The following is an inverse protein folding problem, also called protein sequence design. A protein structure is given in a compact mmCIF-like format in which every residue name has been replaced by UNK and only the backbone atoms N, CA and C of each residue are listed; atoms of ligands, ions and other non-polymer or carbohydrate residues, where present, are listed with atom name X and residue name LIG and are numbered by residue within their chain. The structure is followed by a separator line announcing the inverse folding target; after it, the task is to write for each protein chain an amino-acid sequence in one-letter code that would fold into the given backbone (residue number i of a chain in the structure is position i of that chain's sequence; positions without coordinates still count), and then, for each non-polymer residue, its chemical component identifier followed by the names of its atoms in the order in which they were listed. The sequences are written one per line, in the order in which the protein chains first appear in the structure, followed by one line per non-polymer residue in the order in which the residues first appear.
data_IF_224247151811
#
_entry.id   IF_224247151811
#
_cell.length_a   1.000
_cell.length_b   1.000
_cell.length_c   1.000
_cell.angle_alpha   90.00
_cell.angle_beta   90.00
_cell.angle_gamma   90.00
#
_symmetry.space_group_name_H-M   'P 1'
#
loop_
_entity.id
_entity.type
_entity.pdbx_description
1 polymer ?
#
# COMPACT_ATOMS: atom_id res chain seq x y z
N UNK A 1 66.33 -6.06 -38.49
CA UNK A 1 65.40 -4.98 -38.71
C UNK A 1 64.26 -5.71 -37.58
N UNK A 2 63.60 -4.94 -36.63
CA UNK A 2 63.23 -4.92 -35.07
C UNK A 2 62.25 -3.59 -35.13
N UNK A 3 61.36 -3.67 -35.53
CA UNK A 3 60.59 -2.15 -35.72
C UNK A 3 59.87 -1.58 -34.16
N UNK A 4 60.16 -1.03 -33.41
CA UNK A 4 59.30 -0.82 -32.09
C UNK A 4 57.76 -0.46 -32.38
N UNK A 5 56.94 -1.14 -31.55
CA UNK A 5 55.58 -0.59 -31.00
C UNK A 5 55.58 0.46 -31.10
N UNK A 6 55.03 1.47 -31.71
CA UNK A 6 54.42 2.65 -31.23
C UNK A 6 53.77 2.83 -30.04
N UNK A 7 53.84 3.03 -28.55
CA UNK A 7 52.70 3.50 -27.54
C UNK A 7 52.31 4.73 -28.10
N UNK A 8 50.54 4.66 -28.13
CA UNK A 8 49.78 5.23 -28.64
C UNK A 8 49.65 6.28 -27.03
N UNK A 9 50.60 7.58 -27.40
CA UNK A 9 49.86 8.24 -26.05
C UNK A 9 48.16 8.72 -25.72
N UNK A 10 47.90 7.65 -24.67
CA UNK A 10 46.25 8.17 -24.74
C UNK A 10 46.64 9.62 -24.25
N UNK A 11 46.22 10.69 -24.97
CA UNK A 11 45.38 12.18 -24.43
C UNK A 11 44.83 11.90 -23.25
N UNK A 12 45.17 12.25 -22.57
CA UNK A 12 44.13 12.62 -21.52
C UNK A 12 42.95 13.37 -21.27
N UNK A 13 41.53 12.59 -21.42
CA UNK A 13 40.63 13.35 -22.12
C UNK A 13 40.35 14.74 -20.94
N UNK A 14 40.49 15.85 -21.62
CA UNK A 14 40.39 17.42 -20.57
C UNK A 14 38.80 17.06 -19.46
N UNK A 15 38.60 17.06 -18.45
CA UNK A 15 37.67 17.07 -17.95
C UNK A 15 36.45 18.40 -18.39
N UNK A 16 35.42 17.86 -19.11
CA UNK A 16 34.13 18.54 -19.24
C UNK A 16 34.21 19.38 -18.17
N UNK A 17 34.77 20.32 -17.75
CA UNK A 17 33.17 21.24 -16.95
C UNK A 17 31.71 21.22 -16.57
N UNK A 18 31.24 20.66 -16.29
CA UNK A 18 29.58 20.45 -16.30
C UNK A 18 28.96 21.76 -16.44
N UNK A 19 28.76 22.20 -17.31
CA UNK A 19 28.43 23.64 -17.59
C UNK A 19 27.16 23.71 -16.31
N UNK A 20 26.64 24.19 -15.73
CA UNK A 20 25.20 24.33 -15.12
C UNK A 20 24.28 24.78 -16.28
N UNK A 21 23.39 23.29 -16.67
CA UNK A 21 22.40 23.62 -17.39
C UNK A 21 20.98 24.03 -16.47
N UNK A 22 20.07 25.40 -17.38
CA UNK A 22 18.67 25.23 -16.86
C UNK A 22 17.57 24.08 -17.25
N UNK A 23 17.02 23.66 -16.67
CA UNK A 23 16.33 22.60 -16.52
C UNK A 23 14.79 23.47 -16.91
N UNK A 24 14.76 23.30 -18.61
CA UNK A 24 13.68 23.71 -19.27
C UNK A 24 12.67 22.66 -19.43
N UNK A 25 11.31 22.67 -19.57
CA UNK A 25 10.80 21.80 -20.29
C UNK A 25 10.64 21.22 -20.98
N UNK A 26 10.55 20.28 -21.70
CA UNK A 26 11.03 19.60 -22.93
C UNK A 26 9.92 19.10 -23.55
N UNK A 27 7.99 19.41 -22.88
CA UNK A 27 7.15 19.11 -23.70
C UNK A 27 6.89 20.21 -24.57
N UNK A 28 6.42 19.74 -25.65
CA UNK A 28 5.87 21.02 -26.38
C UNK A 28 4.70 22.09 -25.71
N UNK A 29 4.99 23.21 -25.78
CA UNK A 29 4.27 23.99 -25.12
C UNK A 29 4.39 25.58 -25.68
N UNK A 30 3.30 26.07 -25.93
CA UNK A 30 2.85 27.56 -26.71
C UNK A 30 3.65 28.60 -25.45
N UNK A 31 4.74 28.77 -25.84
CA UNK A 31 5.28 29.85 -24.66
C UNK A 31 4.56 31.63 -25.20
N UNK A 32 3.90 32.45 -24.19
CA UNK A 32 2.99 33.44 -24.29
C UNK A 32 4.21 34.28 -24.42
N UNK A 33 4.11 35.52 -25.40
CA UNK A 33 4.74 36.65 -25.52
C UNK A 33 5.26 37.35 -24.43
N UNK A 34 6.31 37.66 -23.89
CA UNK A 34 6.61 38.41 -22.72
C UNK A 34 6.18 39.68 -23.10
N UNK A 35 5.56 40.33 -22.47
CA UNK A 35 4.76 41.58 -22.03
C UNK A 35 6.15 42.63 -21.71
N UNK A 36 7.09 43.49 -22.12
CA UNK A 36 7.61 44.42 -21.40
C UNK A 36 8.14 44.72 -20.12
N UNK A 37 6.69 45.03 -19.61
CA UNK A 37 6.68 45.39 -17.86
C UNK A 37 7.00 43.87 -17.25
N UNK A 38 6.80 43.02 -17.69
CA UNK A 38 6.83 41.70 -16.96
C UNK A 38 8.02 41.39 -16.96
N UNK A 39 8.21 40.80 -15.61
CA UNK A 39 9.53 40.26 -14.67
C UNK A 39 9.76 38.66 -14.94
N UNK A 40 8.81 38.01 -15.63
CA UNK A 40 9.15 36.94 -15.65
C UNK A 40 9.75 36.30 -16.61
N UNK A 41 10.96 35.16 -15.79
CA UNK A 41 11.65 34.31 -16.49
C UNK A 41 11.30 33.62 -17.36
N UNK A 42 12.10 32.84 -18.27
CA UNK A 42 12.00 32.01 -19.01
C UNK A 42 10.90 30.82 -18.54
N UNK A 43 10.90 30.38 -17.29
CA UNK A 43 11.18 29.07 -16.81
C UNK A 43 9.18 29.22 -16.26
N UNK A 44 9.35 30.34 -15.83
CA UNK A 44 8.09 30.64 -15.49
C UNK A 44 7.16 31.06 -16.56
N UNK A 45 7.56 31.49 -17.73
CA UNK A 45 6.69 31.60 -18.88
C UNK A 45 6.67 29.88 -19.94
N UNK A 46 7.07 29.11 -19.56
CA UNK A 46 6.49 27.55 -20.05
C UNK A 46 5.91 26.98 -19.20
N UNK A 47 6.05 27.21 -17.83
CA UNK A 47 5.19 26.91 -16.98
C UNK A 47 3.50 27.22 -16.85
N UNK A 48 3.38 28.72 -17.08
CA UNK A 48 2.28 29.43 -17.83
C UNK A 48 1.50 28.48 -18.70
N UNK A 49 2.77 28.53 -19.93
CA UNK A 49 2.10 28.14 -21.16
C UNK A 49 1.88 25.92 -20.86
N UNK A 50 2.59 26.07 -19.86
CA UNK A 50 2.08 24.22 -19.71
C UNK A 50 0.11 24.41 -18.91
N UNK A 51 0.53 25.18 -17.71
CA UNK A 51 -0.77 24.81 -17.41
C UNK A 51 -1.84 25.72 -18.13
N UNK A 52 -1.39 26.37 -18.73
CA UNK A 52 -2.95 27.60 -19.78
C UNK A 52 -3.92 28.41 -18.75
N UNK A 53 -4.48 29.18 -19.20
CA UNK A 53 -5.00 30.66 -17.95
C UNK A 53 -5.72 29.48 -16.91
N UNK A 54 -5.80 30.71 -16.31
CA UNK A 54 -6.58 30.41 -15.10
C UNK A 54 -8.15 30.95 -15.29
N UNK A 55 -8.97 30.52 -14.52
CA UNK A 55 -10.33 30.91 -14.49
C UNK A 55 -10.81 31.63 -13.20
N UNK A 56 -11.40 32.47 -13.31
CA UNK A 56 -11.52 33.35 -11.68
C UNK A 56 -11.88 32.32 -10.55
N UNK A 57 -11.85 31.44 -10.53
CA UNK A 57 -11.59 29.92 -9.58
C UNK A 57 -10.53 30.01 -8.92
N UNK A 58 -9.94 30.13 -10.16
CA UNK A 58 -8.33 29.55 -9.77
C UNK A 58 -8.02 28.60 -9.98
N UNK A 59 -8.38 27.62 -11.00
CA UNK A 59 -8.42 26.63 -11.72
C UNK A 59 -8.02 26.85 -13.55
N UNK A 60 -7.23 25.94 -13.26
CA UNK A 60 -6.28 25.39 -14.84
C UNK A 60 -7.20 24.44 -16.04
N UNK A 61 -8.19 24.73 -15.91
CA UNK A 61 -9.66 24.03 -16.42
C UNK A 61 -9.26 23.71 -18.15
N UNK A 62 -8.35 24.09 -18.83
CA UNK A 62 -7.87 23.97 -20.08
C UNK A 62 -6.78 22.66 -20.10
N UNK A 63 -6.24 22.42 -19.19
CA UNK A 63 -4.57 21.41 -19.01
C UNK A 63 -5.50 20.20 -18.39
N UNK A 64 -5.21 19.13 -19.19
CA UNK A 64 -5.50 17.86 -19.62
C UNK A 64 -5.79 17.29 -18.30
N UNK A 65 -4.61 17.36 -16.92
CA UNK A 65 -4.07 16.77 -15.96
C UNK A 65 -5.05 17.64 -14.59
N UNK A 66 -5.39 18.66 -15.28
CA UNK A 66 -6.26 19.04 -14.14
C UNK A 66 -7.43 18.73 -12.95
N UNK A 67 -8.21 18.17 -13.87
CA UNK A 67 -9.07 17.19 -13.11
C UNK A 67 -8.98 15.47 -12.95
N UNK A 68 -9.29 15.06 -12.12
CA UNK A 68 -9.30 13.43 -11.98
C UNK A 68 -10.13 12.89 -12.81
N UNK A 69 -9.50 11.72 -14.09
CA UNK A 69 -10.54 10.69 -14.99
C UNK A 69 -11.28 9.74 -14.00
N UNK A 70 -12.39 9.57 -14.76
CA UNK A 70 -14.00 9.00 -14.23
C UNK A 70 -14.12 7.46 -14.96
N UNK A 71 -12.78 7.45 -16.22
CA UNK A 71 -12.96 6.08 -17.08
C UNK A 71 -12.43 4.92 -16.48
N UNK A 72 -11.54 4.36 -15.06
CA UNK A 72 -10.79 3.31 -14.85
C UNK A 72 -9.87 3.49 -15.43
N UNK A 73 -9.54 4.67 -16.24
CA UNK A 73 -7.77 4.45 -16.58
C UNK A 73 -7.43 5.58 -16.24
N UNK A 74 -5.95 5.78 -15.84
CA UNK A 74 -5.04 7.00 -15.42
C UNK A 74 -4.84 7.54 -16.19
N UNK A 75 -4.74 8.89 -15.69
CA UNK A 75 -4.29 9.87 -17.01
C UNK A 75 -2.55 10.43 -16.57
N UNK A 76 -1.88 9.24 -17.46
CA UNK A 76 -0.48 9.88 -16.31
C UNK A 76 0.05 10.59 -17.69
N UNK A 77 0.84 11.62 -17.76
CA UNK A 77 1.64 12.48 -18.25
C UNK A 77 2.35 11.83 -19.50
N UNK A 78 2.29 12.42 -20.59
CA UNK A 78 2.99 12.69 -21.88
C UNK A 78 4.02 13.42 -22.00
N UNK A 79 5.09 13.14 -22.57
CA UNK A 79 6.28 14.10 -22.82
C UNK A 79 6.08 14.66 -24.28
N UNK A 80 5.67 14.01 -24.88
CA UNK A 80 5.27 14.24 -26.53
C UNK A 80 4.19 14.83 -26.85
N UNK A 81 3.07 14.88 -25.81
CA UNK A 81 1.67 15.43 -26.56
C UNK A 81 1.64 17.07 -25.45
N UNK A 82 0.70 17.77 -26.14
CA UNK A 82 0.79 19.12 -25.36
C UNK A 82 -0.27 18.55 -23.79
N UNK A 83 -0.05 19.69 -22.88
CA UNK A 83 -0.88 19.13 -21.75
C UNK A 83 -2.31 20.05 -21.91
N UNK A 84 -2.68 20.65 -23.26
CA UNK A 84 -3.47 21.39 -23.21
C UNK A 84 -4.55 21.14 -23.82
N UNK A 85 -5.80 21.14 -23.69
CA UNK A 85 -7.11 20.49 -24.04
C UNK A 85 -8.19 22.03 -24.75
N UNK A 86 -7.61 22.21 -25.93
CA UNK A 86 -8.49 23.67 -26.31
C UNK A 86 -10.02 22.94 -27.53
N UNK A 87 -11.12 23.53 -26.54
CA UNK A 87 -12.17 22.74 -27.35
C UNK A 87 -12.13 23.42 -29.05
N UNK A 88 -12.34 22.05 -29.73
CA UNK A 88 -12.56 22.51 -31.34
C UNK A 88 -11.18 22.32 -32.40
N UNK A 89 -9.85 22.17 -31.43
CA UNK A 89 -8.57 22.09 -31.93
C UNK A 89 -8.68 21.04 -32.10
N UNK A 90 -8.20 20.33 -33.11
CA UNK A 90 -7.81 19.18 -34.03
C UNK A 90 -6.47 18.75 -33.84
N UNK A 91 -6.29 18.50 -32.47
CA UNK A 91 -4.78 18.38 -31.93
C UNK A 91 -4.24 16.89 -32.60
N UNK A 92 -2.93 17.30 -33.48
CA UNK A 92 -2.52 16.19 -33.69
C UNK A 92 -2.26 15.29 -32.78
N UNK A 93 -2.81 14.65 -32.02
CA UNK A 93 -1.84 13.46 -30.98
C UNK A 93 -1.22 12.83 -31.51
N UNK A 94 0.20 13.11 -31.23
CA UNK A 94 1.44 11.47 -31.48
C UNK A 94 0.68 10.28 -30.78
N UNK A 95 0.84 9.34 -31.43
CA UNK A 95 0.47 8.07 -30.42
C UNK A 95 1.92 8.02 -29.56
N UNK A 96 1.28 7.45 -27.97
CA UNK A 96 2.36 7.80 -26.95
C UNK A 96 3.24 7.01 -27.45
N UNK A 97 4.73 7.45 -26.82
CA UNK A 97 5.93 6.43 -26.94
C UNK A 97 5.57 5.62 -25.89
N UNK A 98 4.45 4.71 -25.07
CA UNK A 98 3.96 4.35 -23.81
C UNK A 98 3.18 3.83 -24.06
N UNK A 99 2.58 2.77 -22.59
CA UNK A 99 1.61 2.96 -21.96
C UNK A 99 0.97 3.46 -21.17
N UNK A 100 0.85 4.81 -21.32
CA UNK A 100 0.04 6.17 -20.19
C UNK A 100 -1.07 5.21 -19.72
N UNK A 101 -1.26 4.20 -19.87
CA UNK A 101 -2.54 3.60 -18.90
C UNK A 101 -2.25 2.85 -17.84
N UNK A 102 -0.70 2.07 -17.78
CA UNK A 102 -0.07 1.50 -16.45
C UNK A 102 1.24 2.67 -16.14
N UNK A 103 1.70 3.45 -16.40
CA UNK A 103 3.01 3.94 -16.23
C UNK A 103 2.63 5.44 -16.16
N UNK A 104 3.54 5.67 -14.74
CA UNK A 104 3.17 7.05 -14.19
C UNK A 104 4.06 7.88 -14.85
N UNK A 105 5.30 7.70 -14.98
CA UNK A 105 6.43 8.28 -14.86
C UNK A 105 7.28 8.10 -16.31
N UNK A 106 7.34 8.94 -17.13
CA UNK A 106 8.27 8.56 -18.71
C UNK A 106 9.43 8.10 -18.52
N UNK A 107 10.30 8.57 -17.57
CA UNK A 107 11.36 8.59 -17.31
C UNK A 107 12.21 6.98 -16.97
N UNK A 108 10.69 6.33 -15.89
CA UNK A 108 11.32 4.87 -15.67
C UNK A 108 9.94 3.79 -15.87
N UNK A 109 10.53 3.36 -16.84
CA UNK A 109 9.53 1.39 -17.75
C UNK A 109 8.98 0.86 -16.54
N UNK A 110 9.83 0.63 -15.39
CA UNK A 110 9.19 -0.18 -14.91
C UNK A 110 8.43 -0.25 -13.39
N UNK A 111 8.40 1.25 -13.12
CA UNK A 111 7.33 1.67 -12.02
C UNK A 111 5.70 1.59 -12.92
N UNK A 112 4.76 0.96 -12.76
CA UNK A 112 3.84 0.64 -13.09
C UNK A 112 2.91 0.70 -11.92
N UNK A 113 1.64 1.19 -11.99
CA UNK A 113 0.57 1.33 -11.30
C UNK A 113 -0.35 -0.06 -11.00
N UNK A 114 -0.31 -0.57 -9.57
CA UNK A 114 -1.09 -1.66 -9.33
C UNK A 114 -2.48 -1.43 -9.23
N UNK A 115 -3.63 -2.98 -9.95
CA UNK A 115 -5.13 -2.67 -9.92
C UNK A 115 -6.14 -2.76 -8.79
N UNK A 116 -6.79 -1.66 -9.03
CA UNK A 116 -7.94 -1.59 -8.08
C UNK A 116 -8.70 -2.94 -7.86
N UNK A 117 -9.04 -3.78 -6.66
CA UNK A 117 -10.00 -4.91 -6.83
C UNK A 117 -11.46 -3.77 -6.28
N UNK A 118 -12.03 -4.33 -7.16
CA UNK A 118 -14.19 -4.31 -7.11
C UNK A 118 -14.12 -4.25 -5.71
N UNK A 119 -15.22 -3.74 -5.16
CA UNK A 119 -15.42 -3.33 -4.05
C UNK A 119 -16.32 -4.90 -3.64
N UNK A 120 -17.35 -5.40 -4.47
CA UNK A 120 -18.03 -6.87 -5.11
C UNK A 120 -17.10 -8.04 -4.58
N UNK A 121 -15.87 -7.67 -5.23
CA UNK A 121 -15.10 -8.41 -5.10
C UNK A 121 -14.47 -8.74 -3.42
N UNK A 122 -14.11 -7.79 -2.83
CA UNK A 122 -13.81 -7.95 -1.63
C UNK A 122 -14.69 -8.00 -0.72
N UNK A 123 -16.05 -7.90 -0.96
CA UNK A 123 -17.45 -8.48 0.11
C UNK A 123 -17.16 -10.17 -0.42
N UNK A 124 -16.93 -10.58 -1.59
CA UNK A 124 -17.16 -12.16 -1.30
C UNK A 124 -16.00 -12.60 -1.15
N UNK A 125 -14.64 -12.09 -0.94
CA UNK A 125 -13.48 -12.51 -0.26
C UNK A 125 -13.53 -12.81 1.11
N UNK A 126 -14.29 -11.25 1.83
CA UNK A 126 -14.60 -11.41 3.16
C UNK A 126 -15.68 -12.97 3.51
N UNK A 127 -16.97 -12.90 2.52
CA UNK A 127 -18.08 -13.91 3.03
C UNK A 127 -17.71 -15.37 2.50
N UNK A 128 -16.44 -15.27 2.13
CA UNK A 128 -15.60 -16.58 2.06
C UNK A 128 -14.67 -17.25 3.14
N UNK A 129 -13.91 -15.95 3.58
CA UNK A 129 -13.28 -16.38 4.93
C UNK A 129 -14.01 -16.41 6.15
N UNK A 130 -15.19 -15.58 6.31
CA UNK A 130 -15.49 -15.10 7.46
C UNK A 130 -16.44 -16.68 7.84
N UNK A 131 -17.57 -16.30 6.59
CA UNK A 131 -18.99 -17.05 6.94
C UNK A 131 -18.78 -18.63 6.49
N UNK A 132 -18.22 -18.46 5.76
CA UNK A 132 -17.55 -20.20 4.88
C UNK A 132 -16.33 -20.97 5.17
N UNK A 133 -15.42 -19.99 6.23
CA UNK A 133 -13.96 -20.20 6.59
C UNK A 133 -13.34 -21.17 5.78
N UNK A 134 -13.42 -20.83 4.22
CA UNK A 134 -12.64 -21.32 3.52
C UNK A 134 -10.84 -21.11 3.92
N UNK A 135 -9.86 -21.86 3.55
CA UNK A 135 -8.48 -20.78 3.78
C UNK A 135 -8.33 -20.06 2.87
N UNK A 136 -7.31 -19.44 3.40
CA UNK A 136 -6.81 -17.54 2.34
C UNK A 136 -6.14 -18.07 1.42
N UNK A 137 -5.29 -19.47 1.46
CA UNK A 137 -4.31 -20.23 0.30
C UNK A 137 -5.78 -20.52 -1.15
N UNK A 138 -6.86 -21.20 -0.91
CA UNK A 138 -7.68 -21.18 -1.80
C UNK A 138 -8.14 -20.61 -2.15
N UNK A 139 -8.46 -19.27 -1.77
CA UNK A 139 -8.86 -17.95 -1.74
C UNK A 139 -8.03 -17.16 -3.40
N UNK A 140 -7.15 -17.28 -2.55
CA UNK A 140 -5.46 -16.53 -2.72
C UNK A 140 -5.24 -17.49 -4.61
N UNK A 141 -5.24 -18.79 -4.58
CA UNK A 141 -4.76 -19.26 -6.62
C UNK A 141 -6.19 -19.02 -6.90
N UNK A 142 -7.25 -19.19 -6.07
CA UNK A 142 -8.84 -18.92 -6.68
C UNK A 142 -8.96 -17.81 -7.35
N UNK A 143 -8.47 -16.22 -6.98
CA UNK A 143 -8.48 -15.01 -7.08
C UNK A 143 -7.26 -14.90 -7.97
N UNK A 144 -5.94 -15.18 -7.53
CA UNK A 144 -4.63 -15.11 -8.24
C UNK A 144 -4.50 -13.86 -7.88
N UNK A 145 -4.37 -13.72 -6.26
CA UNK A 145 -3.95 -12.79 -5.58
C UNK A 145 -3.12 -12.90 -4.27
N UNK A 146 -2.38 -11.94 -4.18
CA UNK A 146 -1.18 -12.57 -2.73
C UNK A 146 -1.69 -12.76 -1.79
N UNK A 147 -1.31 -13.53 -1.29
CA UNK A 147 -1.48 -14.06 0.10
C UNK A 147 -1.23 -13.05 1.14
N UNK A 148 -0.89 -12.58 1.55
CA UNK A 148 -0.43 -11.44 2.79
C UNK A 148 -1.40 -10.20 2.18
N UNK A 149 -1.83 -9.87 0.80
CA UNK A 149 -3.24 -9.03 0.25
C UNK A 149 -4.77 -9.59 0.48
N UNK A 150 -4.45 -10.84 0.49
CA UNK A 150 -5.91 -11.29 0.69
C UNK A 150 -6.42 -11.38 2.01
N UNK A 151 -4.92 -10.89 2.76
CA UNK A 151 -5.30 -10.32 4.56
C UNK A 151 -5.19 -9.30 4.85
N UNK A 152 -5.00 -8.36 3.86
CA UNK A 152 -4.86 -7.14 4.23
C UNK A 152 -6.12 -6.81 3.78
N UNK A 153 -7.24 -7.34 2.99
CA UNK A 153 -8.28 -7.02 2.43
C UNK A 153 -9.59 -6.99 3.22
N UNK A 154 -9.26 -9.18 4.39
CA UNK A 154 -10.32 -8.76 4.93
C UNK A 154 -10.14 -8.25 6.51
N UNK A 155 -8.68 -7.52 6.43
CA UNK A 155 -8.32 -6.89 7.65
C UNK A 155 -9.39 -4.88 7.60
N UNK A 156 -8.70 -4.93 6.35
CA UNK A 156 -9.93 -3.54 6.10
C UNK A 156 -10.86 -3.68 5.68
N UNK A 157 -11.51 -4.82 5.32
CA UNK A 157 -13.44 -5.30 5.55
C UNK A 157 -13.98 -4.98 6.90
N UNK A 158 -13.02 -5.97 7.70
CA UNK A 158 -13.51 -5.81 8.94
C UNK A 158 -13.71 -4.31 9.58
N UNK A 159 -12.67 -3.53 9.48
CA UNK A 159 -12.38 -1.93 10.43
C UNK A 159 -13.68 -1.27 9.28
N UNK A 160 -13.57 -1.72 8.09
CA UNK A 160 -15.20 -1.00 7.24
C UNK A 160 -16.53 -1.15 7.83
N UNK A 161 -16.14 -2.50 8.06
CA UNK A 161 -17.65 -2.82 9.10
C UNK A 161 -17.80 -2.29 10.76
N UNK A 162 -16.86 -2.30 10.59
CA UNK A 162 -16.73 -1.55 12.21
C UNK A 162 -17.10 0.06 12.87
N UNK A 163 -16.30 0.55 11.53
CA UNK A 163 -17.33 2.07 11.27
C UNK A 163 -18.12 2.20 10.78
N UNK A 164 -18.66 1.19 10.28
CA UNK A 164 -20.48 1.63 9.55
C UNK A 164 -21.08 0.20 11.03
N UNK A 165 -21.14 -0.38 11.74
CA UNK A 165 -21.79 -1.07 12.45
C UNK A 165 -21.53 -0.24 14.18
N UNK A 166 -21.08 0.50 14.24
CA UNK A 166 -20.75 1.40 15.33
C UNK A 166 -22.56 2.34 15.08
N UNK A 167 -22.95 2.54 13.82
CA UNK A 167 -23.76 3.19 13.54
C UNK A 167 -25.45 2.10 13.46
N UNK A 168 -25.23 1.29 13.33
CA UNK A 168 -26.14 -0.22 13.54
C UNK A 168 -26.57 -0.76 14.85
N UNK A 169 -25.47 -0.79 15.92
CA UNK A 169 -25.47 -1.67 17.31
C UNK A 169 -26.89 -0.66 18.17
N UNK A 170 -26.37 0.72 17.98
CA UNK A 170 -26.94 2.14 18.94
C UNK A 170 -28.72 2.08 18.47
N UNK A 171 -28.84 1.91 16.98
CA UNK A 171 -30.19 2.00 16.93
C UNK A 171 -31.17 0.34 17.02
N UNK A 172 -30.67 -0.82 16.94
CA UNK A 172 -31.11 -2.16 17.98
C UNK A 172 -31.17 -2.42 18.98
N UNK A 173 -30.00 -1.77 19.99
CA UNK A 173 -30.29 -1.47 21.01
C UNK A 173 -31.05 0.00 21.84
N UNK A 174 -31.05 0.28 21.22
CA UNK A 174 -32.08 1.38 21.70
C UNK A 174 -33.61 1.15 21.74
N UNK A 175 -33.50 0.38 20.71
CA UNK A 175 -34.96 -0.53 20.09
C UNK A 175 -35.03 -1.43 21.72
N UNK A 176 -34.09 -2.07 21.21
CA UNK A 176 -34.68 -3.24 22.89
C UNK A 176 -34.69 -3.11 24.15
N UNK A 177 -33.86 -1.61 24.24
CA UNK A 177 -34.24 -0.67 25.34
C UNK A 177 -35.41 0.03 25.83
N UNK A 178 -36.21 0.12 24.57
CA UNK A 178 -37.86 1.14 24.51
C UNK A 178 -38.57 -0.35 24.36
N UNK A 179 -38.11 -1.17 23.96
CA UNK A 179 -39.80 -2.34 24.04
C UNK A 179 -39.01 -2.98 25.80
N UNK A 180 -38.11 -3.40 26.30
CA UNK A 180 -38.13 -3.17 27.76
C UNK A 180 -38.51 -2.96 28.58
N UNK A 181 -38.45 -1.04 28.23
CA UNK A 181 -39.10 -0.13 29.18
C UNK A 181 -40.35 0.04 29.14
N UNK A 182 -41.35 -0.31 28.01
CA UNK A 182 -42.61 -0.14 27.71
C UNK A 182 -43.03 -1.43 27.55
N UNK A 183 -43.42 -2.01 28.50
CA UNK A 183 -44.21 -3.24 28.36
C UNK A 183 -45.45 -2.36 28.75
N UNK A 184 -46.22 -2.15 27.53
CA UNK A 184 -47.34 -1.75 27.21
C UNK A 184 -47.92 -2.67 27.01
N UNK A 185 -49.05 -2.94 27.12
CA UNK A 185 -50.63 -3.65 27.42
C UNK A 185 -51.40 -3.16 26.10
N UNK A 186 -52.17 -3.51 25.34
CA UNK A 186 -52.86 -2.73 24.10
C UNK A 186 -53.65 -1.41 24.94
N UNK A 187 -53.39 -0.53 24.04
CA UNK A 187 -54.79 0.85 23.93
C UNK A 187 -54.04 2.05 22.83
N UNK A 188 -54.38 2.13 21.90
CA UNK A 188 -54.17 2.76 20.86
C UNK A 188 -52.95 3.20 20.01
N UNK A 189 -52.74 2.18 18.87
CA UNK A 189 -51.18 2.03 18.31
C UNK A 189 -51.22 3.18 17.22
N UNK A 190 -51.99 4.60 16.91
CA UNK A 190 -51.87 5.26 15.48
C UNK A 190 -51.19 6.66 16.41
N UNK A 191 -51.74 7.14 17.22
CA UNK A 191 -51.13 8.52 17.43
C UNK A 191 -49.96 8.62 18.06
N UNK A 192 -49.55 7.98 19.47
CA UNK A 192 -48.22 7.63 20.21
C UNK A 192 -47.29 7.17 19.13
N UNK A 193 -47.45 6.27 18.49
CA UNK A 193 -46.37 5.98 17.45
C UNK A 193 -45.83 6.53 16.38
N UNK A 194 -46.86 7.89 15.97
CA UNK A 194 -46.03 9.31 15.14
C UNK A 194 -45.76 10.19 16.32
N UNK A 195 -45.98 10.21 17.25
CA UNK A 195 -45.28 11.00 18.21
C UNK A 195 -43.76 10.78 18.98
N UNK A 196 -44.17 9.57 19.25
CA UNK A 196 -42.90 8.70 19.86
C UNK A 196 -42.08 8.73 18.33
N UNK A 197 -42.46 8.05 17.56
CA UNK A 197 -41.41 8.24 16.10
C UNK A 197 -41.44 9.47 16.22
N UNK A 198 -41.40 10.71 15.66
CA UNK A 198 -41.04 12.27 15.87
C UNK A 198 -39.90 12.77 16.96
N UNK A 199 -40.33 12.38 17.93
CA UNK A 199 -39.40 12.32 19.13
C UNK A 199 -38.06 11.43 19.27
N UNK A 200 -38.25 10.17 18.68
CA UNK A 200 -37.05 9.14 18.77
C UNK A 200 -36.40 10.00 17.39
N UNK A 201 -36.86 10.30 16.25
CA UNK A 201 -35.92 10.87 15.64
C UNK A 201 -35.01 12.56 15.27
N UNK A 202 -35.99 13.03 16.27
CA UNK A 202 -35.49 14.26 16.57
C UNK A 202 -34.24 13.67 17.97
N UNK A 203 -34.23 12.78 18.52
CA UNK A 203 -33.34 12.83 19.42
C UNK A 203 -32.32 11.80 18.90
N UNK A 204 -32.23 11.36 17.80
CA UNK A 204 -31.18 9.97 16.52
C UNK A 204 -30.61 11.24 16.59
N UNK A 205 -30.94 12.31 16.16
CA UNK A 205 -29.94 13.76 15.40
C UNK A 205 -29.34 14.23 16.80
N UNK A 206 -29.53 13.75 18.18
CA UNK A 206 -28.82 15.05 19.36
C UNK A 206 -27.44 14.31 19.58
N UNK A 207 -27.36 12.86 19.69
CA UNK A 207 -26.19 12.04 20.45
C UNK A 207 -24.89 11.90 19.25
N UNK A 208 -24.35 12.87 19.03
CA UNK A 208 -22.92 12.45 18.52
C UNK A 208 -22.13 11.00 18.62
N UNK A 209 -22.66 10.53 18.10
CA UNK A 209 -21.29 9.26 16.86
C UNK A 209 -21.69 9.32 15.90
N UNK A 210 -20.97 10.63 15.18
CA UNK A 210 -20.97 10.77 13.70
C UNK A 210 -20.34 9.25 13.20
N UNK A 211 -20.99 9.01 12.44
CA UNK A 211 -20.06 7.76 11.04
C UNK A 211 -18.71 8.05 10.93
N UNK A 212 -17.92 7.62 11.58
CA UNK A 212 -16.73 7.78 11.15
C UNK A 212 -16.30 8.17 9.42
N UNK A 213 -17.24 7.56 8.70
CA UNK A 213 -17.17 7.72 7.43
C UNK A 213 -18.07 9.05 6.99
N UNK A 214 -17.45 9.96 6.55
CA UNK A 214 -18.81 10.59 5.94
C UNK A 214 -18.74 11.35 4.74
N UNK A 215 -20.24 11.42 4.27
CA UNK A 215 -19.99 11.55 2.99
C UNK A 215 -18.56 12.18 2.14
N UNK A 216 -18.27 13.24 2.16
CA UNK A 216 -17.02 13.59 1.74
C UNK A 216 -15.64 12.49 1.46
N UNK A 217 -16.16 11.58 2.63
CA UNK A 217 -14.66 10.48 2.57
C UNK A 217 -15.14 9.36 1.47
N UNK A 218 -16.68 9.29 0.96
CA UNK A 218 -17.08 8.35 -0.17
C UNK A 218 -17.18 9.01 -1.02
N UNK A 219 -17.50 10.75 -1.33
CA UNK A 219 -16.89 10.91 -2.73
C UNK A 219 -15.27 10.42 -2.98
N UNK A 220 -14.27 11.18 -2.07
CA UNK A 220 -13.26 11.01 -2.48
C UNK A 220 -12.62 9.19 -2.42
N UNK A 221 -13.64 8.50 -1.94
CA UNK A 221 -13.50 6.93 -2.32
C UNK A 221 -13.81 6.59 -3.40
N UNK A 222 -15.03 7.18 -4.37
CA UNK A 222 -15.36 7.06 -5.54
C UNK A 222 -14.66 7.70 -6.55
N UNK A 223 -13.95 8.82 -6.06
CA UNK A 223 -13.07 9.23 -7.00
C UNK A 223 -11.84 8.95 -7.43
N UNK A 224 -11.31 8.49 -6.28
CA UNK A 224 -10.03 7.43 -6.34
C UNK A 224 -10.47 6.23 -7.01
N UNK A 225 -11.43 4.95 -6.54
CA UNK A 225 -11.59 4.28 -7.31
C UNK A 225 -12.14 4.26 -9.31
N UNK A 226 -12.39 5.81 -9.27
CA UNK A 226 -12.44 5.69 -10.93
C UNK A 226 -11.02 6.47 -11.61
N UNK A 227 -10.31 6.42 -10.76
CA UNK A 227 -8.90 7.18 -11.33
C UNK A 227 -7.94 5.62 -11.54
N UNK A 228 -8.02 4.70 -11.11
CA UNK A 228 -7.18 3.62 -11.03
C UNK A 228 -7.70 2.24 -11.70
N UNK A 229 -6.82 1.78 -12.36
CA UNK A 229 -7.54 0.44 -13.45
C UNK A 229 -8.18 -0.34 -12.28
N UNK A 230 -8.99 -1.25 -13.02
CA UNK A 230 -9.66 -2.37 -11.90
C UNK A 230 -8.98 -4.08 -12.26
N UNK A 231 -9.22 -4.61 -11.18
CA UNK A 231 -8.51 -5.78 -11.15
C UNK A 231 -9.54 -7.06 -11.59
N UNK A 232 -9.30 -7.49 -12.64
CA UNK A 232 -10.53 -8.55 -13.43
C UNK A 232 -9.66 -10.14 -13.40
N UNK A 233 -9.84 -11.39 -12.23
CA UNK A 233 -9.42 -12.44 -12.35
C UNK A 233 -10.28 -12.99 -13.65
N UNK A 234 -9.03 -14.03 -14.72
CA UNK A 234 -8.35 -14.68 -14.38
C UNK A 234 -7.24 -13.42 -15.07
N UNK A 235 -7.51 -11.87 -15.78
CA UNK A 235 -6.49 -11.59 -16.95
C UNK A 235 -5.59 -10.96 -16.06
N UNK A 236 -5.93 -10.46 -14.64
CA UNK A 236 -4.56 -9.22 -14.03
C UNK A 236 -3.97 -10.81 -12.94
N UNK A 237 -3.58 -11.46 -12.58
CA UNK A 237 -3.66 -12.36 -11.78
C UNK A 237 -1.81 -12.23 -11.15
N UNK A 238 -2.01 -11.26 -9.97
CA UNK A 238 -0.90 -11.24 -9.27
C UNK A 238 0.49 -13.08 -9.71
N UNK A 239 1.58 -12.70 -9.55
CA UNK A 239 2.32 -14.04 -9.68
C UNK A 239 2.54 -14.74 -7.96
N UNK A 240 2.20 -15.54 -8.15
CA UNK A 240 2.10 -16.47 -6.64
C UNK A 240 2.85 -17.36 -6.00
N UNK A 241 3.95 -17.17 -6.70
CA UNK A 241 4.97 -18.75 -6.97
C UNK A 241 6.77 -17.68 -6.49
N UNK A 242 6.43 -16.19 -6.34
CA UNK A 242 7.72 -15.53 -5.95
C UNK A 242 8.10 -15.97 -4.68
N UNK A 243 9.31 -16.51 -4.24
CA UNK A 243 10.20 -16.46 -3.69
C UNK A 243 10.97 -15.20 -2.99
N UNK A 244 11.56 -14.95 -2.21
CA UNK A 244 12.82 -13.73 -1.76
C UNK A 244 13.45 -14.75 -1.63
N UNK A 245 14.63 -13.56 -3.10
CA UNK A 245 15.83 -14.45 -2.85
C UNK A 245 17.44 -14.15 -2.04
N UNK A 246 17.44 -15.39 -1.47
CA UNK A 246 18.73 -15.69 -0.24
C UNK A 246 19.86 -15.00 -0.71
N UNK A 247 20.29 -14.41 0.18
CA UNK A 247 22.27 -13.75 -0.54
C UNK A 247 22.94 -15.08 -0.30
N UNK A 248 22.90 -16.17 -0.41
CA UNK A 248 23.69 -17.57 -0.95
C UNK A 248 23.66 -17.99 -2.23
N UNK A 249 22.20 -17.07 -3.10
CA UNK A 249 22.19 -18.06 -4.07
C UNK A 249 22.36 -16.40 -5.32
N UNK A 250 22.68 -14.89 -4.57
CA UNK A 250 23.36 -13.89 -5.56
C UNK A 250 24.69 -14.57 -5.85
N UNK A 251 25.62 -15.81 -5.51
CA UNK A 251 26.59 -15.47 -6.49
C UNK A 251 26.89 -17.09 -6.71
N UNK A 252 27.44 -16.61 -7.81
CA UNK A 252 27.72 -17.80 -9.24
C UNK A 252 27.94 -18.89 -8.60
N UNK A 253 28.16 -20.09 -9.17
CA UNK A 253 28.35 -21.20 -8.45
C UNK A 253 28.86 -22.27 -9.84
N UNK A 254 30.21 -22.78 -9.82
CA UNK A 254 30.38 -23.70 -11.16
C UNK A 254 30.83 -25.13 -10.21
N UNK A 255 29.92 -26.13 -10.50
CA UNK A 255 30.47 -27.00 -10.25
C UNK A 255 30.90 -28.51 -11.23
N UNK A 256 32.10 -28.98 -11.40
CA UNK A 256 32.28 -30.33 -11.99
C UNK A 256 31.80 -31.57 -11.56
N UNK A 257 30.78 -32.02 -12.32
CA UNK A 257 30.38 -33.08 -12.03
C UNK A 257 30.50 -34.41 -13.32
N UNK A 258 30.62 -35.11 -13.15
CA UNK A 258 30.36 -36.38 -13.88
C UNK A 258 30.02 -36.07 -15.40
N UNK A 259 29.82 -36.39 -16.42
CA UNK A 259 29.22 -36.00 -18.03
C UNK A 259 27.62 -37.12 -17.95
N UNK A 260 27.58 -37.66 -16.98
CA UNK A 260 26.83 -39.08 -17.01
C UNK A 260 25.81 -38.31 -15.97
N UNK A 261 25.82 -37.86 -14.57
CA UNK A 261 25.59 -37.07 -13.85
C UNK A 261 24.25 -35.84 -13.84
N UNK A 262 23.28 -36.92 -12.75
CA UNK A 262 22.29 -35.84 -13.47
C UNK A 262 22.42 -34.79 -12.19
N UNK A 263 21.63 -33.48 -12.88
CA UNK A 263 21.84 -31.79 -11.66
C UNK A 263 20.75 -31.83 -11.68
N UNK A 264 20.02 -31.67 -10.58
CA UNK A 264 18.60 -31.27 -10.51
C UNK A 264 18.44 -30.29 -9.37
N UNK A 265 17.56 -29.05 -8.82
CA UNK A 265 17.40 -28.67 -8.25
C UNK A 265 17.72 -28.60 -6.67
N UNK A 266 17.38 -30.19 -6.35
CA UNK A 266 17.84 -30.71 -4.76
C UNK A 266 19.14 -30.70 -4.45
N UNK A 267 20.16 -30.71 -5.92
CA UNK A 267 21.39 -30.77 -5.31
C UNK A 267 22.18 -29.13 -5.71
N UNK A 268 21.62 -28.91 -6.61
CA UNK A 268 21.68 -27.00 -6.24
C UNK A 268 21.70 -26.85 -5.06
N UNK A 269 20.28 -26.61 -4.25
CA UNK A 269 20.31 -26.34 -3.00
C UNK A 269 20.91 -27.01 -2.22
N UNK A 270 21.41 -28.48 -2.05
CA UNK A 270 22.38 -28.94 -1.22
C UNK A 270 23.97 -28.43 -1.38
N UNK A 271 24.36 -28.26 -2.53
CA UNK A 271 25.38 -27.34 -2.92
C UNK A 271 25.65 -25.66 -2.09
N UNK A 272 24.54 -25.29 -2.05
CA UNK A 272 24.42 -23.85 -1.61
C UNK A 272 24.06 -24.02 0.19
N UNK A 273 23.58 -25.41 0.47
CA UNK A 273 23.45 -25.25 2.27
C UNK A 273 22.16 -24.69 2.69
N UNK A 274 20.99 -24.85 1.08
CA UNK A 274 19.50 -24.40 1.65
C UNK A 274 18.96 -25.52 1.02
N UNK A 275 17.30 -24.96 1.50
CA UNK A 275 16.11 -25.77 1.13
C UNK A 275 15.67 -25.71 -0.25
N UNK A 276 15.12 -26.63 -0.84
CA UNK A 276 14.77 -26.39 -2.37
C UNK A 276 13.50 -25.19 -2.29
N UNK A 277 13.38 -24.52 -3.37
CA UNK A 277 12.49 -23.40 -3.86
C UNK A 277 11.18 -23.82 -3.62
N UNK A 278 11.19 -25.24 -3.80
CA UNK A 278 9.72 -25.51 -3.84
C UNK A 278 9.45 -25.56 -2.34
N UNK A 279 9.73 -26.15 -1.59
CA UNK A 279 9.71 -26.06 0.06
C UNK A 279 9.69 -25.05 0.64
N UNK A 280 10.29 -24.18 -0.06
CA UNK A 280 10.21 -22.58 1.02
C UNK A 280 9.13 -21.62 0.22
N UNK A 281 8.75 -22.40 -0.79
CA UNK A 281 7.53 -21.87 -1.56
C UNK A 281 6.26 -22.53 -0.42
N UNK A 282 5.87 -23.37 -0.40
CA UNK A 282 5.20 -24.27 0.59
C UNK A 282 4.92 -24.21 1.95
N UNK A 283 6.43 -23.51 2.58
CA UNK A 283 6.46 -22.56 3.83
C UNK A 283 6.12 -21.59 3.84
N UNK A 284 6.25 -20.63 2.84
CA UNK A 284 5.69 -19.28 2.52
C UNK A 284 3.94 -19.24 2.44
N UNK A 285 3.83 -20.32 1.75
CA UNK A 285 2.11 -20.50 1.60
C UNK A 285 1.43 -20.94 2.62
N UNK A 286 2.21 -22.32 3.38
CA UNK A 286 1.66 -22.84 4.53
C UNK A 286 0.97 -21.86 5.31
N UNK A 287 -0.08 -21.34 5.84
CA UNK A 287 -0.67 -21.10 7.18
C UNK A 287 -0.62 -21.81 7.97
N UNK A 288 0.31 -22.13 9.24
CA UNK A 288 0.13 -23.04 10.49
C UNK A 288 -2.07 -22.88 10.74
N UNK A 289 -2.43 -23.61 10.40
CA UNK A 289 -3.59 -23.57 11.17
C UNK A 289 -3.67 -24.07 12.25
N UNK A 290 -4.03 -22.71 13.45
CA UNK A 290 -3.77 -22.87 14.86
C UNK A 290 -3.90 -24.51 15.52
N UNK A 291 -4.28 -25.04 14.98
CA UNK A 291 -4.74 -26.72 15.22
C UNK A 291 -3.62 -27.36 15.03
N UNK A 292 -2.74 -27.04 13.99
CA UNK A 292 -1.56 -28.38 14.06
C UNK A 292 -0.32 -27.96 13.70
N UNK A 293 0.33 -26.36 13.98
CA UNK A 293 1.56 -25.87 14.14
C UNK A 293 2.57 -27.12 14.97
N UNK A 294 3.71 -27.32 15.31
CA UNK A 294 4.96 -28.25 15.50
C UNK A 294 5.08 -27.32 16.94
N UNK A 295 4.09 -27.27 18.13
CA UNK A 295 4.13 -27.34 19.14
C UNK A 295 4.99 -26.44 19.62
N UNK A 296 4.65 -24.76 19.19
CA UNK A 296 5.43 -23.64 19.91
C UNK A 296 5.39 -23.84 21.02
N UNK A 297 7.14 -24.27 21.52
CA UNK A 297 7.01 -24.22 22.93
C UNK A 297 7.13 -23.01 24.02
N UNK A 298 5.97 -22.69 24.07
CA UNK A 298 5.65 -21.56 25.34
C UNK A 298 6.55 -21.86 26.11
N UNK A 299 7.23 -20.53 26.42
CA UNK A 299 8.01 -20.36 27.60
C UNK A 299 6.83 -20.88 28.98
N UNK A 300 7.48 -21.44 29.61
CA UNK A 300 6.50 -21.31 31.34
C UNK A 300 6.37 -19.36 31.60
N UNK A 301 5.02 -19.69 31.86
CA UNK A 301 4.91 -17.79 32.65
C UNK A 301 4.38 -18.50 34.06
N UNK A 302 5.00 -17.20 35.11
CA UNK A 302 4.33 -17.66 36.04
C UNK A 302 3.89 -16.31 36.53
N UNK A 303 2.31 -16.17 36.55
CA UNK A 303 1.80 -14.71 37.09
C UNK A 303 1.50 -14.48 38.71
N UNK A 304 2.14 -13.55 39.19
CA UNK A 304 1.90 -12.85 40.61
C UNK A 304 0.76 -13.20 40.78
N UNK A 305 -0.11 -13.51 42.02
CA UNK A 305 -1.44 -12.81 42.61
C UNK A 305 -1.36 -11.18 43.03
N UNK A 306 -2.23 -10.69 42.36
CA UNK A 306 -2.42 -9.80 42.44
C UNK A 306 -3.36 -9.28 43.82
N UNK A 307 -3.02 -8.68 44.81
CA UNK A 307 -3.84 -8.24 45.72
C UNK A 307 -4.72 -6.63 45.39
N UNK A 308 -5.95 -6.51 46.41
CA UNK A 308 -6.55 -5.76 45.88
C UNK A 308 -5.58 -4.31 46.66
N UNK A 309 -5.48 -3.52 46.08
CA UNK A 309 -4.81 -2.35 46.05
C UNK A 309 -3.79 -2.44 45.01
N UNK A 310 -3.16 -3.12 44.33
CA UNK A 310 -1.98 -3.46 43.50
C UNK A 310 -2.24 -3.18 41.98
N UNK A 311 -1.36 -1.99 41.89
CA UNK A 311 -1.77 -1.39 40.30
C UNK A 311 -1.40 -1.98 39.61
N UNK A 312 -0.52 -3.26 39.27
CA UNK A 312 0.60 -3.87 38.50
C UNK A 312 0.76 -5.48 38.66
N UNK A 313 0.63 -6.16 37.61
CA UNK A 313 0.44 -7.76 37.37
C UNK A 313 2.03 -8.06 37.63
N UNK A 314 2.53 -8.60 38.15
CA UNK A 314 4.64 -8.95 37.92
C UNK A 314 4.07 -10.27 36.73
N UNK A 315 4.95 -10.28 35.74
CA UNK A 315 5.28 -11.34 35.12
C UNK A 315 6.34 -12.10 35.04
N UNK A 316 6.35 -13.43 35.31
CA UNK A 316 8.09 -13.86 35.17
C UNK A 316 8.06 -14.99 34.09
N UNK A 317 8.71 -14.70 33.03
CA UNK A 317 9.27 -16.04 31.89
C UNK A 317 10.15 -16.98 32.50
N UNK A 318 10.08 -17.50 32.50
CA UNK A 318 11.21 -18.83 32.57
C UNK A 318 12.09 -18.78 31.48
N UNK A 319 13.80 -18.42 31.61
CA UNK A 319 14.49 -18.51 30.98
C UNK A 319 16.09 -19.00 31.39
N UNK A 320 16.93 -19.89 30.55
CA UNK A 320 17.89 -20.36 31.20
C UNK A 320 19.34 -19.19 31.33
N UNK A 321 20.17 -19.72 32.26
CA UNK A 321 21.14 -19.09 32.84
C UNK A 321 21.93 -18.38 31.63
N UNK A 322 22.64 -17.76 31.59
CA UNK A 322 23.10 -17.22 30.49
C UNK A 322 23.08 -16.12 29.17
N UNK A 323 21.78 -16.84 28.97
CA UNK A 323 21.11 -15.77 27.87
C UNK A 323 20.09 -14.89 28.11
N UNK A 324 20.25 -14.38 29.79
CA UNK A 324 19.25 -13.53 30.02
C UNK A 324 19.78 -12.14 31.07
N UNK A 325 19.73 -11.30 30.75
CA UNK A 325 20.23 -10.09 31.68
C UNK A 325 21.13 -9.22 30.36
N UNK A 326 20.99 -7.57 30.45
CA UNK A 326 22.15 -6.99 29.65
C UNK A 326 23.85 -7.52 30.18
N UNK A 327 24.42 -7.36 28.67
CA UNK A 327 25.91 -8.24 28.73
C UNK A 327 26.61 -6.76 29.15
N UNK A 328 27.50 -7.28 30.23
CA UNK A 328 28.36 -6.73 30.41
C UNK A 328 29.41 -6.11 29.72
N UNK A 329 29.76 -4.87 29.60
CA UNK A 329 30.88 -4.36 28.54
C UNK A 329 30.40 -4.11 27.17
N UNK A 330 28.83 -4.24 27.13
CA UNK A 330 28.39 -3.62 25.93
C UNK A 330 29.06 -2.04 25.79
N UNK A 331 29.03 -1.88 24.40
CA UNK A 331 29.93 -0.74 24.32
C UNK A 331 28.33 -0.06 24.09
N UNK A 332 28.34 1.27 24.73
CA UNK A 332 27.27 2.01 24.20
C UNK A 332 27.10 2.87 22.96
N UNK A 333 26.04 2.69 22.34
CA UNK A 333 26.07 2.94 21.31
C UNK A 333 24.77 4.36 21.13
N UNK A 334 25.15 5.09 22.10
CA UNK A 334 24.17 6.62 22.08
C UNK A 334 24.46 7.46 21.34
N UNK A 335 26.15 7.54 21.52
CA UNK A 335 26.45 8.60 20.36
C UNK A 335 26.80 8.45 19.17
N UNK A 336 26.77 7.27 18.63
CA UNK A 336 26.77 6.45 17.11
C UNK A 336 25.69 7.22 16.57
N UNK A 337 25.96 6.86 15.24
CA UNK A 337 24.98 7.45 13.95
C UNK A 337 23.86 6.14 13.86
N UNK A 338 24.31 4.86 13.80
CA UNK A 338 23.75 3.71 14.20
C UNK A 338 23.02 3.12 15.20
N UNK A 339 22.66 4.38 16.45
CA UNK A 339 21.97 3.95 17.28
C UNK A 339 20.62 3.47 16.61
N UNK A 340 20.47 2.39 17.64
CA UNK A 340 18.44 2.33 17.95
C UNK A 340 17.90 2.75 18.37
N UNK A 341 17.16 2.70 17.46
CA UNK A 341 15.81 3.85 17.83
C UNK A 341 14.66 2.37 17.66
N UNK A 342 13.66 2.42 18.84
CA UNK A 342 12.80 1.47 18.72
C UNK A 342 11.27 2.72 18.83
N UNK A 343 10.20 2.12 19.08
CA UNK A 343 8.82 2.73 19.53
C UNK A 343 7.74 1.90 21.21
N UNK A 344 7.81 2.43 21.68
CA UNK A 344 6.63 1.43 22.62
C UNK A 344 5.63 1.14 22.23
N UNK A 345 4.58 0.69 23.32
CA UNK A 345 3.11 0.07 23.07
C UNK A 345 2.04 1.55 22.35
N UNK A 346 2.17 2.21 22.82
CA UNK A 346 1.88 3.78 22.72
C UNK A 346 2.31 4.33 21.68
N UNK A 347 3.13 4.18 21.03
CA UNK A 347 3.90 4.97 19.56
C UNK A 347 4.92 5.72 19.93
N UNK A 348 5.55 5.62 21.40
CA UNK A 348 6.39 6.66 22.06
C UNK A 348 7.69 6.60 21.13
N UNK A 349 8.93 7.34 19.93
CA UNK A 349 9.94 6.80 20.41
C UNK A 349 10.73 6.83 21.27
N UNK A 350 11.68 5.83 21.44
CA UNK A 350 12.19 5.40 22.84
C UNK A 350 13.51 4.80 22.22
N UNK A 351 14.74 4.80 22.88
CA UNK A 351 16.32 4.39 22.45
C UNK A 351 16.38 3.39 22.70
N UNK A 352 16.39 2.13 22.43
CA UNK A 352 16.74 0.83 22.40
C UNK A 352 17.85 0.73 23.24
N UNK A 353 18.30 -0.04 23.79
CA UNK A 353 19.83 -0.67 24.33
C UNK A 353 20.20 -1.56 24.19
#
# INVERSE_FOLDING_TARGET
MFSAPNLRVVRVQAARSFKKRADYLTVPVDIPKKHPKSHDGPLKRQLKGFLGPRNIRGEYHTNKYCYPPQNHQPLYIDERNSPRVTPGDVLQERPPSRDLSSQPFPANKYTQTAQVILDDLKQTIFSEVEEKGRNVQEIAHKYGIRLPRVEALVKLQRIERQWKAEVCTFGLQMMRLAFKKFSISLEDPSVVRNLLLKELFKRIHTNNNQNKINKDLEKYAKVMHKMFPLFYPPKHKDNLTEIPTPAKTLHQRFVTISESEPFGPVDAAKIFGLEPAQETLSALSEFENVSDSPKVRHNEVVVGVQKDGDDTQFRFTKATSGNVGFRYGASRRDKKRDRAVGFDKLGRMVYTV
#
